data_IF_303343394418
#
_entry.id   IF_303343394418
#
_cell.length_a   1.000
_cell.length_b   1.000
_cell.length_c   1.000
_cell.angle_alpha   90.00
_cell.angle_beta   90.00
_cell.angle_gamma   90.00
#
_symmetry.space_group_name_H-M   'P 1'
#
loop_
_entity.id
_entity.type
_entity.pdbx_description
1 polymer ?
#
# COMPACT_ATOMS: atom_id res chain seq x y z
N UNK A 1 4.02 1.38 -6.38
CA UNK A 1 3.13 2.12 -5.97
C UNK A 1 3.34 3.10 -4.68
N UNK A 2 4.41 3.18 -4.03
CA UNK A 2 4.77 4.13 -2.94
C UNK A 2 5.53 5.44 -3.75
N UNK A 3 5.73 5.65 -5.06
CA UNK A 3 6.53 6.22 -5.77
C UNK A 3 5.15 7.18 -6.39
N UNK A 4 4.72 6.97 -6.99
CA UNK A 4 3.17 7.59 -7.41
C UNK A 4 2.50 8.44 -6.17
N UNK A 5 2.13 7.96 -5.32
CA UNK A 5 1.68 8.45 -3.85
C UNK A 5 2.43 9.76 -3.65
N UNK A 6 3.67 9.70 -3.39
CA UNK A 6 4.48 10.43 -2.72
C UNK A 6 4.81 11.90 -4.01
N UNK A 7 5.06 11.22 -5.52
CA UNK A 7 4.62 12.65 -6.23
C UNK A 7 3.50 13.02 -6.08
N UNK A 8 1.97 12.60 -5.77
CA UNK A 8 1.22 13.42 -5.63
C UNK A 8 0.92 14.01 -4.19
N UNK A 9 1.62 13.42 -3.40
CA UNK A 9 2.27 14.23 -2.33
C UNK A 9 2.56 15.54 -2.53
N UNK A 10 4.03 15.75 -3.26
CA UNK A 10 5.01 16.70 -3.44
C UNK A 10 4.39 17.47 -4.35
N UNK A 11 3.78 17.33 -5.10
CA UNK A 11 3.20 18.46 -6.27
C UNK A 11 2.03 18.92 -5.11
N UNK A 12 0.74 18.57 -4.78
CA UNK A 12 -0.19 19.37 -3.95
C UNK A 12 0.80 20.07 -2.81
N UNK A 13 1.57 20.16 -2.19
CA UNK A 13 2.31 20.37 -1.40
C UNK A 13 3.24 22.10 -1.99
N UNK A 14 4.07 21.51 -3.18
CA UNK A 14 4.71 22.66 -3.91
C UNK A 14 3.81 23.47 -4.61
N UNK A 15 2.31 22.87 -4.99
CA UNK A 15 1.42 23.88 -5.61
C UNK A 15 0.97 24.70 -4.36
N UNK A 16 0.65 24.36 -3.43
CA UNK A 16 0.09 25.00 -2.29
C UNK A 16 1.65 26.45 -2.03
N UNK A 17 2.51 26.01 -1.70
CA UNK A 17 3.64 26.85 -1.66
C UNK A 17 3.84 27.78 -2.05
N UNK A 18 3.59 27.45 -3.72
CA UNK A 18 3.32 28.77 -4.65
C UNK A 18 2.08 29.75 -4.52
N UNK A 19 0.79 29.12 -4.29
CA UNK A 19 -0.12 29.67 -3.99
C UNK A 19 -0.25 30.47 -3.29
N UNK A 20 0.16 30.95 -1.97
CA UNK A 20 -0.02 31.95 -1.20
C UNK A 20 0.97 33.09 -1.09
N UNK A 21 2.07 32.73 -1.86
CA UNK A 21 2.40 34.30 -2.12
C UNK A 21 1.85 35.01 -3.12
N UNK A 22 1.13 33.63 -4.62
CA UNK A 22 0.58 34.46 -5.25
C UNK A 22 -0.99 35.20 -5.14
N UNK A 23 -1.30 34.48 -4.46
CA UNK A 23 -3.01 34.73 -3.70
C UNK A 23 -2.60 36.58 -2.93
N UNK A 24 -1.33 36.15 -2.42
CA UNK A 24 -1.17 37.93 -1.43
C UNK A 24 -0.70 38.78 -2.68
N UNK A 25 -0.20 38.62 -3.68
CA UNK A 25 0.34 39.67 -4.60
C UNK A 25 -0.59 40.20 -5.39
N UNK A 26 -1.81 39.25 -5.58
CA UNK A 26 -2.82 39.41 -6.70
C UNK A 26 -3.41 40.04 -6.11
N UNK A 27 -3.83 39.92 -4.15
CA UNK A 27 -4.68 40.42 -3.35
C UNK A 27 -4.11 42.19 -3.30
N UNK A 28 -2.49 42.84 -3.19
CA UNK A 28 -2.22 43.53 -2.68
C UNK A 28 -2.38 44.57 -4.26
N UNK A 29 -2.44 43.97 -5.49
CA UNK A 29 -2.11 44.51 -6.56
C UNK A 29 -3.90 44.92 -6.73
N UNK A 30 -5.10 43.83 -6.80
CA UNK A 30 -5.70 44.11 -7.46
C UNK A 30 -7.15 43.99 -6.30
N UNK A 31 -6.93 43.95 -5.34
CA UNK A 31 -8.52 43.99 -4.15
C UNK A 31 -8.84 45.23 -4.08
N UNK A 32 -10.16 45.09 -4.17
CA UNK A 32 -10.87 46.54 -3.27
C UNK A 32 -12.24 45.93 -2.88
N UNK A 33 -12.76 47.11 -2.37
CA UNK A 33 -13.95 46.58 -1.33
C UNK A 33 -14.83 45.78 -2.20
N UNK A 34 -15.28 44.38 -1.74
CA UNK A 34 -16.33 43.78 -2.28
C UNK A 34 -15.96 42.88 -3.69
N UNK A 35 -14.24 42.49 -3.63
CA UNK A 35 -13.72 41.57 -4.69
C UNK A 35 -13.25 40.13 -4.20
N UNK A 36 -13.26 40.25 -3.22
CA UNK A 36 -13.11 38.81 -2.61
C UNK A 36 -11.91 37.74 -2.78
N UNK A 37 -10.77 38.27 -3.42
CA UNK A 37 -9.45 37.66 -3.89
C UNK A 37 -9.23 37.01 -2.60
N UNK A 38 -8.86 37.44 -1.03
CA UNK A 38 -8.85 36.09 0.39
C UNK A 38 -9.59 35.39 0.20
N UNK A 39 -10.77 35.09 -1.26
CA UNK A 39 -11.37 33.78 -0.94
C UNK A 39 -10.53 32.15 -1.56
N UNK A 40 -9.82 32.85 -2.01
CA UNK A 40 -8.87 31.84 -2.85
C UNK A 40 -8.12 31.00 -1.81
N UNK A 41 -7.64 31.57 -0.77
CA UNK A 41 -6.58 30.93 -0.02
C UNK A 41 -7.60 29.59 0.50
N UNK A 42 -8.73 29.30 0.31
CA UNK A 42 -9.31 27.83 0.48
C UNK A 42 -8.34 26.69 0.30
N UNK A 43 -8.20 26.98 -1.75
CA UNK A 43 -7.19 26.22 -2.56
C UNK A 43 -6.52 25.69 -1.96
N UNK A 44 -4.78 26.50 -1.18
CA UNK A 44 -3.75 26.13 -0.72
C UNK A 44 -4.03 25.16 0.51
N UNK A 45 -5.01 25.89 1.62
CA UNK A 45 -5.29 25.18 2.68
C UNK A 45 -5.80 23.81 2.41
N UNK A 46 -6.75 23.55 1.73
CA UNK A 46 -7.60 22.38 0.87
C UNK A 46 -6.37 21.50 0.42
N UNK A 47 -4.94 22.20 -0.01
CA UNK A 47 -4.36 21.02 -0.60
C UNK A 47 -3.55 20.54 0.39
N UNK A 48 -3.42 21.44 1.21
CA UNK A 48 -2.42 21.34 2.48
C UNK A 48 -2.81 19.81 3.30
N UNK A 49 -4.18 20.20 3.42
CA UNK A 49 -5.00 19.39 4.10
C UNK A 49 -4.82 17.91 3.91
N UNK A 50 -5.25 18.19 2.31
CA UNK A 50 -5.44 16.62 1.57
C UNK A 50 -4.09 16.40 1.74
N UNK A 51 -2.70 16.49 1.35
CA UNK A 51 -1.37 16.21 1.49
C UNK A 51 -0.99 15.56 2.82
N UNK A 52 -1.34 16.16 3.69
CA UNK A 52 -0.69 16.15 5.17
C UNK A 52 -1.39 16.32 6.42
N UNK A 53 -3.15 15.75 6.19
CA UNK A 53 -3.96 15.76 7.39
C UNK A 53 -4.37 16.61 7.93
N UNK A 54 -5.30 16.30 9.42
CA UNK A 54 -5.66 17.53 9.72
C UNK A 54 -4.91 18.47 10.54
N UNK A 55 -4.12 18.44 10.94
CA UNK A 55 -3.37 19.34 11.82
C UNK A 55 -2.62 19.89 10.58
N UNK A 56 -2.08 19.91 9.75
CA UNK A 56 -1.53 20.65 8.51
C UNK A 56 -2.74 21.59 7.92
N UNK A 57 -3.68 21.01 8.08
CA UNK A 57 -4.96 21.62 7.53
C UNK A 57 -5.09 23.11 8.64
N UNK A 58 -5.50 22.80 10.23
CA UNK A 58 -5.56 23.49 10.91
C UNK A 58 -4.61 24.75 10.64
N UNK A 59 -3.58 24.20 10.17
CA UNK A 59 -2.41 24.94 10.49
C UNK A 59 -1.99 26.28 9.06
N UNK A 60 -1.82 25.36 7.48
CA UNK A 60 -2.41 26.20 6.52
C UNK A 60 -3.82 27.67 6.69
N UNK A 61 -4.67 27.08 7.43
CA UNK A 61 -5.85 27.82 7.62
C UNK A 61 -5.36 29.11 8.51
N UNK A 62 -4.83 28.80 9.60
CA UNK A 62 -3.92 29.73 10.51
C UNK A 62 -3.10 30.80 9.37
N UNK A 63 -2.18 30.30 8.81
CA UNK A 63 -1.39 30.92 7.97
C UNK A 63 -2.01 31.80 6.75
N UNK A 64 -3.21 31.38 6.12
CA UNK A 64 -3.91 32.01 5.01
C UNK A 64 -4.66 33.03 6.08
N UNK A 65 -5.21 32.98 7.09
CA UNK A 65 -5.63 34.07 7.84
C UNK A 65 -4.67 35.03 8.24
N UNK A 66 -3.46 34.92 8.23
CA UNK A 66 -2.03 35.43 8.73
C UNK A 66 -1.63 36.46 7.15
N UNK A 67 -2.32 35.64 6.11
CA UNK A 67 -1.77 36.38 4.55
C UNK A 67 -2.91 37.84 4.57
N UNK A 68 -4.22 37.40 4.58
CA UNK A 68 -5.21 37.85 4.55
C UNK A 68 -4.84 39.12 5.65
N UNK A 69 -5.23 38.74 6.94
CA UNK A 69 -4.64 40.28 7.17
C UNK A 69 -3.77 41.01 7.45
N UNK A 70 -2.47 40.08 6.79
CA UNK A 70 -1.43 40.89 6.40
C UNK A 70 -1.74 42.03 4.92
N UNK A 71 -2.00 41.15 4.14
CA UNK A 71 -2.44 42.04 2.91
C UNK A 71 -3.64 43.24 3.28
N UNK A 72 -4.43 43.45 4.23
CA UNK A 72 -5.47 44.37 4.56
C UNK A 72 -4.39 45.41 5.08
N UNK A 73 -3.26 45.41 5.85
CA UNK A 73 -2.50 46.09 6.31
C UNK A 73 -1.35 46.65 5.32
N UNK A 74 -1.36 46.18 4.78
CA UNK A 74 -0.38 46.94 3.37
C UNK A 74 -0.91 47.32 2.37
N UNK A 75 -2.34 46.95 2.09
CA UNK A 75 -3.32 47.58 0.99
C UNK A 75 -3.67 48.80 1.02
N UNK A 76 -3.16 49.95 0.07
CA UNK A 76 -3.79 51.16 0.31
C UNK A 76 -4.79 51.48 0.14
N UNK A 77 -5.83 50.48 0.02
CA UNK A 77 -7.44 50.62 -0.81
C UNK A 77 -7.69 50.19 0.51
N UNK A 78 -7.59 50.06 1.19
CA UNK A 78 -8.99 48.75 2.46
C UNK A 78 -7.82 49.82 3.91
N UNK A 79 -8.80 49.78 4.55
CA UNK A 79 -9.25 50.64 5.62
C UNK A 79 -8.75 49.73 6.36
N UNK A 80 -7.26 49.91 7.59
CA UNK A 80 -6.43 49.11 8.58
C UNK A 80 -7.58 48.62 9.52
N UNK A 81 -8.69 49.30 9.64
CA UNK A 81 -9.96 48.98 11.12
C UNK A 81 -10.51 47.25 9.79
N UNK A 82 -10.38 46.79 9.14
CA UNK A 82 -11.32 46.34 8.69
C UNK A 82 -10.02 44.63 9.00
N UNK A 83 -9.15 44.75 9.85
CA UNK A 83 -8.30 43.73 10.36
C UNK A 83 -9.32 43.12 11.12
N UNK A 84 -9.76 43.74 12.48
CA UNK A 84 -10.46 43.37 13.39
C UNK A 84 -12.03 43.55 13.11
N UNK A 85 -12.41 43.16 11.87
CA UNK A 85 -13.99 42.85 12.15
C UNK A 85 -14.46 41.64 12.19
N UNK A 86 -15.34 41.32 11.96
CA UNK A 86 -16.22 39.90 11.37
C UNK A 86 -16.06 38.99 10.50
N UNK A 87 -15.81 39.87 9.15
CA UNK A 87 -15.14 39.35 8.30
C UNK A 87 -13.56 38.35 8.42
N UNK A 88 -13.18 38.92 9.25
CA UNK A 88 -11.74 38.71 9.49
C UNK A 88 -11.86 37.39 10.67
N UNK A 89 -12.79 37.45 11.44
CA UNK A 89 -13.20 36.43 12.48
C UNK A 89 -13.82 35.34 11.80
N UNK A 90 -14.55 35.12 10.72
CA UNK A 90 -15.38 34.78 9.78
C UNK A 90 -14.40 33.80 8.89
N UNK A 91 -13.20 34.18 8.51
CA UNK A 91 -12.65 33.45 7.44
C UNK A 91 -11.23 32.79 8.55
N UNK A 92 -11.11 33.32 9.35
CA UNK A 92 -10.28 32.44 10.60
C UNK A 92 -10.97 30.97 10.55
N UNK A 93 -12.13 31.09 10.95
CA UNK A 93 -13.07 30.20 11.36
C UNK A 93 -13.39 29.58 10.11
N UNK A 94 -13.69 29.85 9.49
CA UNK A 94 -13.88 28.81 7.92
C UNK A 94 -12.58 28.43 7.28
N UNK A 95 -11.50 28.73 7.42
CA UNK A 95 -10.39 28.20 6.73
C UNK A 95 -9.62 27.14 7.62
N UNK A 96 -9.74 27.77 8.96
CA UNK A 96 -9.33 26.44 10.19
C UNK A 96 -9.86 25.57 10.23
N UNK A 97 -11.67 25.68 9.95
CA UNK A 97 -12.61 24.58 9.72
C UNK A 97 -12.36 23.72 8.49
N UNK A 98 -12.30 24.31 7.51
CA UNK A 98 -12.33 23.52 6.03
C UNK A 98 -11.00 22.75 6.18
N UNK A 99 -9.97 23.30 6.79
CA UNK A 99 -8.56 22.65 6.84
C UNK A 99 -8.65 21.34 7.85
N UNK A 100 -9.42 21.44 8.93
CA UNK A 100 -9.53 20.55 9.65
C UNK A 100 -10.30 19.08 9.30
N UNK A 101 -11.41 19.72 8.55
CA UNK A 101 -12.17 18.72 7.82
C UNK A 101 -12.01 17.98 6.57
N UNK A 102 -11.13 18.89 5.70
CA UNK A 102 -10.39 18.25 4.56
C UNK A 102 -9.65 17.57 4.80
N UNK A 103 -8.68 17.81 6.09
CA UNK A 103 -7.55 16.66 6.53
C UNK A 103 -7.80 15.33 7.47
N UNK A 104 -9.36 15.96 8.25
CA UNK A 104 -9.78 14.86 8.75
C UNK A 104 -10.19 13.84 7.45
N UNK A 105 -10.71 13.76 6.83
CA UNK A 105 -11.71 12.82 5.87
C UNK A 105 -10.49 12.45 5.09
N UNK A 106 -9.43 12.98 4.37
CA UNK A 106 -8.53 12.30 4.10
C UNK A 106 -7.16 11.56 4.80
N UNK A 107 -7.44 11.86 6.05
CA UNK A 107 -6.95 10.35 6.60
C UNK A 107 -7.96 9.33 6.76
N UNK A 108 -9.03 9.59 7.66
CA UNK A 108 -9.49 8.51 8.02
C UNK A 108 -10.13 7.92 6.52
N UNK A 109 -9.82 8.51 5.19
CA UNK A 109 -10.43 7.74 4.04
C UNK A 109 -9.19 6.88 3.78
N UNK A 110 -7.58 7.37 3.85
CA UNK A 110 -6.69 6.52 3.75
C UNK A 110 -6.90 4.95 4.99
N UNK A 111 -6.72 5.33 5.94
CA UNK A 111 -7.15 4.68 7.52
C UNK A 111 -8.24 3.52 6.76
N UNK A 112 -9.07 3.74 6.38
CA UNK A 112 -10.23 2.40 5.85
C UNK A 112 -9.99 2.00 4.66
N UNK A 113 -9.12 2.71 3.89
CA UNK A 113 -8.35 1.68 2.65
C UNK A 113 -7.00 0.91 2.80
N UNK A 114 -6.33 1.46 3.79
CA UNK A 114 -5.33 0.53 4.32
C UNK A 114 -6.39 -0.56 5.47
N UNK A 115 -7.15 -0.28 5.96
CA UNK A 115 -7.82 -1.21 6.74
C UNK A 115 -8.42 -2.20 5.45
N UNK A 116 -8.72 -2.31 4.40
CA UNK A 116 -9.45 -3.02 3.93
C UNK A 116 -8.56 -3.38 3.20
N UNK A 117 -7.73 -3.17 2.44
CA UNK A 117 -6.35 -3.86 1.77
C UNK A 117 -5.77 -4.89 3.18
N UNK A 118 -5.74 -4.90 4.58
CA UNK A 118 -5.41 -5.43 5.12
C UNK A 118 -6.13 -6.39 5.83
N UNK A 119 -7.47 -6.69 5.91
CA UNK A 119 -8.45 -7.43 5.29
C UNK A 119 -8.39 -8.45 4.40
N UNK A 120 -8.07 -7.61 3.17
CA UNK A 120 -8.06 -9.27 2.23
C UNK A 120 -6.65 -9.83 2.61
N UNK A 121 -7.06 -11.25 2.44
CA UNK A 121 -6.61 -12.57 3.13
C UNK A 121 -5.80 -13.28 1.52
N UNK A 122 -6.46 -12.69 0.19
CA UNK A 122 -6.40 -13.23 -1.09
C UNK A 122 -5.55 -12.46 -2.34
N UNK A 123 -4.59 -13.41 -2.71
CA UNK A 123 -4.25 -12.71 -4.07
C UNK A 123 -5.33 -12.58 -5.34
N UNK A 124 -5.23 -11.45 -5.40
CA UNK A 124 -6.39 -10.75 -6.45
C UNK A 124 -5.62 -11.69 -7.86
N UNK A 125 -4.71 -12.07 -8.18
CA UNK A 125 -4.67 -13.01 -9.70
C UNK A 125 -5.00 -14.39 -9.61
N UNK A 126 -4.63 -14.76 -8.36
CA UNK A 126 -4.75 -15.92 -8.29
C UNK A 126 -5.99 -17.30 -7.32
N UNK A 127 -6.42 -16.13 -6.50
CA UNK A 127 -7.79 -16.39 -5.71
C UNK A 127 -6.71 -17.31 -4.27
N UNK A 128 -5.16 -17.55 -4.15
CA UNK A 128 -4.82 -17.86 -3.01
C UNK A 128 -4.86 -16.92 -1.90
N UNK A 129 -4.36 -17.51 -0.81
CA UNK A 129 -3.57 -16.67 0.18
C UNK A 129 -2.60 -15.32 -0.39
N UNK A 130 -2.57 -14.22 -0.01
CA UNK A 130 -1.48 -13.68 -0.36
C UNK A 130 -0.50 -13.76 0.81
N UNK A 131 0.90 -13.33 0.36
CA UNK A 131 1.97 -13.33 1.67
C UNK A 131 1.55 -13.28 3.28
N UNK A 132 0.80 -12.27 3.17
CA UNK A 132 0.54 -11.53 5.01
C UNK A 132 -0.36 -12.71 5.44
N UNK A 133 -1.51 -13.16 4.65
CA UNK A 133 -1.73 -14.20 5.29
C UNK A 133 -1.42 -15.53 5.81
N UNK A 134 -0.34 -16.00 4.43
CA UNK A 134 0.35 -16.93 4.74
C UNK A 134 1.36 -16.35 6.21
N UNK A 135 2.18 -15.69 6.27
CA UNK A 135 2.67 -15.27 6.93
C UNK A 135 1.86 -15.66 8.53
N UNK A 136 1.07 -15.12 8.86
CA UNK A 136 0.37 -15.05 9.88
C UNK A 136 -0.30 -16.74 10.05
N UNK A 137 -0.39 -17.30 8.88
CA UNK A 137 -1.08 -18.91 8.67
C UNK A 137 0.35 -19.56 9.32
N UNK A 138 1.81 -19.19 8.82
CA UNK A 138 3.13 -19.95 9.25
C UNK A 138 3.26 -20.33 10.50
N UNK A 139 3.13 -18.17 10.84
CA UNK A 139 3.65 -18.13 12.51
C UNK A 139 2.53 -18.64 13.06
N UNK A 140 1.38 -18.90 13.00
CA UNK A 140 0.84 -20.08 13.61
C UNK A 140 0.99 -21.28 14.01
N UNK A 141 0.99 -21.78 12.83
CA UNK A 141 1.05 -22.94 12.78
C UNK A 141 2.84 -23.45 13.26
N UNK A 142 4.12 -22.84 13.47
CA UNK A 142 4.85 -22.96 14.20
C UNK A 142 4.73 -22.56 15.90
N UNK A 143 3.89 -21.87 16.24
CA UNK A 143 3.45 -21.92 17.59
C UNK A 143 2.75 -22.54 18.42
N UNK A 144 2.24 -23.53 17.56
CA UNK A 144 1.29 -24.60 17.96
C UNK A 144 2.52 -25.74 18.39
N UNK A 145 3.72 -25.97 18.36
CA UNK A 145 4.47 -26.73 17.88
C UNK A 145 4.51 -28.54 17.29
N UNK A 146 3.15 -28.49 16.80
CA UNK A 146 3.21 -29.83 15.81
C UNK A 146 4.17 -29.93 14.70
N UNK A 147 4.14 -30.83 13.91
CA UNK A 147 4.94 -30.91 13.21
C UNK A 147 4.31 -30.56 11.47
N UNK A 148 4.83 -30.07 10.91
CA UNK A 148 3.90 -30.10 9.53
C UNK A 148 5.00 -29.23 8.50
N UNK A 149 5.44 -29.03 7.97
CA UNK A 149 6.23 -28.90 5.98
C UNK A 149 6.00 -27.67 6.08
N UNK A 150 6.95 -26.64 4.96
CA UNK A 150 6.95 -25.36 4.54
C UNK A 150 7.47 -25.82 3.37
N UNK A 151 6.79 -25.68 2.11
CA UNK A 151 7.35 -25.80 0.61
C UNK A 151 7.41 -24.16 -0.23
N UNK A 152 8.60 -24.06 -0.43
CA UNK A 152 8.57 -22.75 -1.27
C UNK A 152 8.56 -23.19 -2.59
N UNK A 153 7.99 -22.83 -3.52
CA UNK A 153 7.93 -23.11 -4.57
C UNK A 153 8.17 -21.73 -6.27
N UNK A 154 9.13 -22.00 -6.94
CA UNK A 154 9.11 -20.59 -7.92
C UNK A 154 9.08 -21.28 -9.26
N UNK A 155 8.22 -20.09 -9.72
CA UNK A 155 7.79 -20.55 -11.26
C UNK A 155 9.29 -20.37 -12.25
N UNK A 156 9.88 -21.16 -12.88
CA UNK A 156 11.19 -20.95 -13.86
C UNK A 156 10.37 -20.12 -15.15
N UNK A 157 11.52 -19.27 -15.74
CA UNK A 157 11.42 -18.70 -16.50
C UNK A 157 10.08 -17.63 -16.64
N UNK A 158 9.20 -17.25 -15.61
CA UNK A 158 8.14 -16.65 -16.14
C UNK A 158 8.45 -15.33 -16.71
N UNK A 159 9.18 -15.16 -16.12
CA UNK A 159 10.15 -13.55 -16.81
C UNK A 159 10.55 -13.65 -18.48
N UNK A 160 11.07 -14.76 -18.94
CA UNK A 160 10.87 -15.12 -20.62
C UNK A 160 9.84 -15.07 -21.07
N UNK A 161 8.69 -15.80 -20.43
CA UNK A 161 7.61 -15.67 -20.85
C UNK A 161 7.15 -14.41 -20.64
N UNK A 162 7.18 -13.84 -19.76
CA UNK A 162 6.27 -12.13 -19.96
C UNK A 162 6.91 -11.61 -21.24
N UNK A 163 8.42 -11.29 -21.47
CA UNK A 163 9.23 -10.63 -22.26
C UNK A 163 8.61 -11.16 -23.99
N UNK A 164 8.56 -12.41 -23.82
CA UNK A 164 7.88 -12.58 -24.96
C UNK A 164 7.29 -12.89 -25.67
N UNK A 165 5.82 -13.10 -24.53
CA UNK A 165 4.27 -13.54 -25.27
C UNK A 165 3.20 -12.61 -24.56
N UNK A 166 4.18 -11.85 -23.71
CA UNK A 166 3.42 -10.73 -22.63
C UNK A 166 2.43 -10.96 -21.36
N UNK A 167 2.31 -9.99 -20.58
CA UNK A 167 2.22 -9.96 -19.29
C UNK A 167 0.65 -10.70 -18.79
N UNK A 168 -0.27 -11.12 -20.02
CA UNK A 168 -1.41 -11.60 -20.24
C UNK A 168 -1.45 -12.89 -19.96
N UNK A 169 -0.43 -13.62 -20.91
CA UNK A 169 0.00 -15.14 -20.87
C UNK A 169 0.88 -15.94 -19.41
N UNK A 170 1.59 -14.74 -19.04
CA UNK A 170 2.44 -14.76 -17.84
C UNK A 170 1.15 -15.15 -16.11
N UNK A 171 0.08 -14.36 -16.55
CA UNK A 171 -0.97 -14.25 -15.42
C UNK A 171 -1.52 -15.47 -15.50
N UNK A 172 -1.77 -15.75 -17.27
CA UNK A 172 -2.38 -17.37 -17.44
C UNK A 172 -1.91 -18.66 -17.00
N UNK A 173 -0.54 -18.44 -16.87
CA UNK A 173 0.65 -19.41 -16.18
C UNK A 173 0.26 -19.64 -14.51
N UNK A 174 0.24 -18.14 -14.32
CA UNK A 174 0.00 -18.08 -12.80
C UNK A 174 -0.93 -18.62 -12.25
N UNK A 175 -2.16 -18.04 -13.04
CA UNK A 175 -3.42 -19.13 -12.59
C UNK A 175 -3.69 -20.57 -12.73
N UNK A 176 -3.30 -21.20 -13.73
CA UNK A 176 -3.09 -22.29 -13.99
C UNK A 176 -2.13 -22.77 -12.88
N UNK A 177 -0.99 -22.31 -12.04
CA UNK A 177 -0.46 -23.21 -11.51
C UNK A 177 -0.83 -23.25 -9.49
N UNK A 178 -1.70 -22.02 -9.79
CA UNK A 178 -2.28 -22.07 -8.66
C UNK A 178 -3.72 -22.93 -8.27
N UNK A 179 -4.18 -23.11 -9.32
CA UNK A 179 -5.09 -24.06 -9.91
C UNK A 179 -4.57 -25.87 -9.72
N UNK A 180 -3.38 -25.94 -10.01
CA UNK A 180 -2.72 -27.03 -9.96
C UNK A 180 -2.36 -27.34 -8.46
N UNK A 181 -1.86 -26.59 -8.13
CA UNK A 181 -1.23 -26.74 -6.67
C UNK A 181 -2.56 -26.91 -4.78
N UNK A 182 -3.83 -26.01 -5.59
CA UNK A 182 -5.02 -26.06 -4.85
C UNK A 182 -5.34 -27.45 -4.91
N UNK A 183 -5.70 -27.98 -6.25
CA UNK A 183 -6.50 -29.42 -6.23
C UNK A 183 -5.18 -30.90 -5.69
N UNK A 184 -4.09 -30.47 -5.78
CA UNK A 184 -3.45 -31.66 -5.59
C UNK A 184 -2.60 -31.58 -3.69
N UNK A 185 -3.12 -30.22 -3.34
CA UNK A 185 -3.31 -30.72 -1.37
C UNK A 185 -4.10 -31.11 -0.82
N UNK A 186 -3.94 -32.15 0.11
CA UNK A 186 -4.90 -32.24 1.28
C UNK A 186 -5.50 -31.35 2.00
N UNK A 187 -6.74 -31.54 2.74
CA UNK A 187 -7.51 -30.76 3.61
C UNK A 187 -6.72 -30.26 5.10
N UNK A 188 -6.76 -29.32 4.67
CA UNK A 188 -6.12 -28.30 5.95
C UNK A 188 -4.61 -28.01 5.40
N UNK A 189 -3.94 -28.62 4.46
CA UNK A 189 -3.19 -27.74 4.14
C UNK A 189 -3.51 -26.02 2.81
N UNK A 190 -2.34 -25.34 3.26
CA UNK A 190 -2.88 -23.71 2.74
C UNK A 190 -1.70 -23.63 1.94
N UNK A 191 -2.57 -22.95 0.77
CA UNK A 191 -1.37 -22.38 -0.81
C UNK A 191 -1.21 -21.13 -0.31
N UNK A 192 -0.16 -20.36 -0.95
CA UNK A 192 -0.40 -18.68 -1.17
C UNK A 192 0.49 -18.79 -2.49
N UNK A 193 0.33 -17.38 -2.87
CA UNK A 193 0.73 -16.76 -3.51
C UNK A 193 1.88 -15.59 -2.96
N UNK A 194 3.18 -15.75 -2.40
CA UNK A 194 4.12 -14.86 -1.67
C UNK A 194 4.64 -13.75 -2.40
N UNK A 195 5.32 -14.31 -3.49
CA UNK A 195 5.79 -13.14 -4.37
C UNK A 195 5.35 -12.97 -6.12
N UNK A 196 6.10 -12.50 -6.87
CA UNK A 196 5.93 -12.30 -8.18
C UNK A 196 5.47 -13.48 -8.48
N UNK A 197 6.38 -14.46 -8.75
CA UNK A 197 6.62 -15.93 -9.36
C UNK A 197 6.58 -17.16 -8.41
N UNK A 198 6.37 -16.60 -6.94
CA UNK A 198 6.74 -17.51 -5.61
C UNK A 198 5.65 -18.00 -5.02
N UNK A 199 5.24 -19.12 -4.74
CA UNK A 199 4.52 -19.61 -3.96
C UNK A 199 4.71 -20.32 -2.37
N UNK A 200 4.48 -20.39 -1.79
CA UNK A 200 4.13 -20.90 -0.67
C UNK A 200 3.33 -21.89 -0.46
N UNK A 201 3.59 -23.12 0.09
CA UNK A 201 2.72 -24.07 1.06
C UNK A 201 3.08 -24.38 2.31
N UNK A 202 2.01 -24.90 3.26
CA UNK A 202 1.40 -25.19 4.48
C UNK A 202 1.53 -26.60 4.43
N UNK A 203 2.05 -27.26 4.86
CA UNK A 203 1.72 -28.96 4.99
C UNK A 203 1.37 -29.80 6.29
N UNK A 204 0.47 -30.36 6.22
CA UNK A 204 0.19 -31.34 7.28
C UNK A 204 1.30 -32.20 7.13
N UNK A 205 1.81 -32.80 6.17
CA UNK A 205 2.72 -34.18 5.74
C UNK A 205 3.88 -34.10 7.08
N UNK A 206 3.61 -35.51 7.44
CA UNK A 206 4.63 -35.72 8.85
C UNK A 206 6.18 -35.96 8.16
N UNK A 207 7.01 -35.34 8.40
CA UNK A 207 8.15 -35.41 8.64
C UNK A 207 9.17 -35.32 6.53
N UNK A 208 10.39 -35.16 6.50
CA UNK A 208 11.18 -35.19 5.62
C UNK A 208 11.03 -35.73 4.23
N UNK A 209 10.27 -36.71 4.16
CA UNK A 209 9.76 -38.02 3.04
C UNK A 209 8.78 -37.80 2.80
N UNK A 210 7.90 -37.51 4.14
CA UNK A 210 6.25 -36.66 3.07
C UNK A 210 5.97 -35.52 2.44
N UNK A 211 6.85 -34.40 2.93
CA UNK A 211 7.27 -33.46 2.03
C UNK A 211 7.96 -33.41 1.11
N UNK A 212 9.18 -34.29 0.61
CA UNK A 212 9.81 -34.64 -0.34
C UNK A 212 8.95 -35.78 -1.19
N UNK A 213 7.62 -36.27 -1.04
CA UNK A 213 7.19 -37.42 -1.62
C UNK A 213 6.31 -36.55 -2.32
N UNK A 214 5.85 -35.30 -1.77
CA UNK A 214 4.34 -34.21 -1.98
C UNK A 214 5.16 -33.03 -3.45
N UNK A 215 6.23 -32.63 -2.93
CA UNK A 215 7.04 -32.05 -3.90
C UNK A 215 7.51 -32.70 -5.21
N UNK A 216 8.04 -33.78 -5.34
CA UNK A 216 7.60 -35.02 -6.68
C UNK A 216 6.34 -35.15 -6.93
N UNK A 217 5.39 -35.27 -6.51
CA UNK A 217 3.79 -35.43 -6.78
C UNK A 217 3.70 -34.12 -7.83
N UNK A 218 3.67 -32.96 -6.90
CA UNK A 218 3.84 -31.51 -7.44
C UNK A 218 4.62 -31.09 -8.41
N UNK A 219 5.53 -31.27 -8.75
CA UNK A 219 6.76 -31.32 -10.03
C UNK A 219 5.93 -32.65 -11.10
N UNK A 220 5.56 -33.60 -10.93
CA UNK A 220 5.35 -34.44 -11.92
C UNK A 220 4.02 -33.80 -12.52
N UNK A 221 2.81 -33.27 -11.95
CA UNK A 221 1.69 -32.82 -12.04
C UNK A 221 2.19 -31.36 -13.25
N UNK A 222 2.60 -30.90 -12.13
CA UNK A 222 3.27 -29.79 -12.98
C UNK A 222 3.80 -29.48 -14.99
N UNK A 223 4.68 -30.76 -14.19
CA UNK A 223 4.93 -31.01 -15.46
C UNK A 223 4.58 -31.40 -16.64
N UNK A 224 3.48 -32.47 -16.61
CA UNK A 224 2.25 -32.70 -17.50
C UNK A 224 1.50 -31.93 -17.72
N UNK A 225 1.75 -30.90 -17.47
CA UNK A 225 1.01 -29.45 -17.88
C UNK A 225 1.57 -28.30 -18.66
N UNK A 226 2.80 -28.55 -19.04
CA UNK A 226 3.49 -27.88 -19.39
C UNK A 226 4.36 -27.13 -18.65
N UNK A 227 4.07 -26.81 -16.65
CA UNK A 227 4.33 -25.66 -16.18
C UNK A 227 5.55 -26.32 -15.56
N UNK A 228 6.66 -25.77 -15.29
CA UNK A 228 8.27 -26.05 -14.63
C UNK A 228 8.20 -24.99 -13.61
N UNK A 229 8.02 -25.39 -12.22
CA UNK A 229 8.33 -24.85 -11.10
C UNK A 229 9.65 -25.51 -9.94
N UNK A 230 10.28 -24.99 -9.62
CA UNK A 230 11.68 -25.37 -8.60
C UNK A 230 11.02 -25.17 -7.18
N UNK A 231 11.51 -25.99 -6.21
CA UNK A 231 10.87 -26.14 -4.95
C UNK A 231 11.93 -26.25 -3.59
N UNK A 232 11.76 -25.48 -3.04
CA UNK A 232 12.50 -25.67 -1.37
C UNK A 232 11.48 -25.92 -0.45
N UNK A 233 12.21 -26.33 0.03
CA UNK A 233 11.44 -27.11 1.59
C UNK A 233 11.95 -26.97 2.54
N UNK A 234 11.34 -26.91 3.95
CA UNK A 234 11.52 -27.05 5.59
C UNK A 234 10.10 -27.94 6.28
N UNK A 235 11.39 -28.88 7.39
CA UNK A 235 10.29 -29.31 8.24
C UNK A 235 10.58 -29.29 9.59
N UNK A 236 9.47 -28.67 10.26
CA UNK A 236 9.22 -28.34 11.24
C UNK A 236 8.66 -29.44 12.30
N UNK A 237 9.83 -29.42 13.63
CA UNK A 237 10.62 -28.80 14.16
C UNK A 237 12.11 -28.77 13.42
N UNK A 238 12.78 -29.99 12.67
CA UNK A 238 13.82 -30.27 12.53
C UNK A 238 14.44 -29.38 12.00
N UNK A 239 14.28 -28.30 10.86
CA UNK A 239 14.93 -27.10 10.25
C UNK A 239 14.67 -25.85 10.82
N UNK A 240 13.39 -25.93 11.83
CA UNK A 240 13.55 -24.68 12.30
C UNK A 240 12.24 -24.69 13.47
N UNK A 241 11.91 -23.99 14.19
CA UNK A 241 10.77 -23.70 15.34
C UNK A 241 10.42 -22.71 14.92
N UNK A 242 10.46 -21.61 14.29
CA UNK A 242 10.23 -20.16 13.96
C UNK A 242 10.16 -19.91 12.42
N UNK A 243 8.76 -19.64 12.07
CA UNK A 243 8.25 -19.05 10.30
C UNK A 243 10.11 -18.35 9.75
N UNK A 244 10.66 -17.61 10.62
CA UNK A 244 11.84 -17.37 9.74
C UNK A 244 13.19 -18.26 9.31
N UNK A 245 13.44 -18.93 10.70
CA UNK A 245 14.20 -20.34 10.44
C UNK A 245 13.64 -21.25 9.42
N UNK A 246 12.30 -21.47 9.13
CA UNK A 246 11.64 -22.11 8.25
C UNK A 246 11.91 -21.68 6.44
N UNK A 247 11.96 -20.52 6.50
CA UNK A 247 11.95 -20.10 5.52
C UNK A 247 13.18 -19.85 4.52
N UNK A 248 14.08 -19.31 5.27
CA UNK A 248 15.60 -19.49 5.78
C UNK A 248 16.12 -21.14 5.31
N UNK A 249 15.68 -22.01 5.93
CA UNK A 249 15.82 -23.00 5.41
C UNK A 249 15.71 -23.78 4.12
N UNK A 250 13.97 -23.87 4.12
CA UNK A 250 13.08 -23.79 2.61
C UNK A 250 14.25 -22.85 1.05
N UNK A 251 14.15 -21.72 1.67
CA UNK A 251 14.94 -20.65 0.07
C UNK A 251 16.70 -21.90 0.27
N UNK A 252 17.02 -21.70 1.48
CA UNK A 252 18.85 -22.73 0.95
C UNK A 252 18.48 -24.05 0.20
N UNK A 253 17.57 -24.73 0.37
CA UNK A 253 17.10 -26.22 -0.60
C UNK A 253 16.84 -26.28 -1.56
N UNK A 254 16.18 -24.95 -2.23
CA UNK A 254 15.93 -24.28 -3.49
C UNK A 254 16.90 -24.27 -4.45
N UNK A 255 17.92 -23.49 -3.81
CA UNK A 255 19.15 -23.20 -4.82
C UNK A 255 20.07 -24.01 -4.81
N UNK A 256 20.21 -25.36 -4.35
CA UNK A 256 20.98 -26.69 -4.18
C UNK A 256 20.89 -27.31 -5.69
N UNK A 257 19.25 -27.07 -5.79
CA UNK A 257 19.10 -28.38 -6.99
C UNK A 257 18.81 -27.48 -8.28
N UNK A 258 19.21 -26.04 -9.00
CA UNK A 258 18.76 -25.54 -10.03
C UNK A 258 20.18 -25.85 -10.92
#
# INVERSE_FOLDING_TARGET
MPAAVSRHRAFLLASSAALYPAILGTFLLAERPGLGIGHFYYFPVAMIALASGPVWGILAGIAATGCYTLGIVINPHLPASDVLTASTSIRFVTFTTIGALVGWYAHNNRQLTDRLRVAEERDFLTGLLNTRAFDAALSARAELGKPFGLILADMDSLKEVNDREGHAVGNDLLRRAADLLSRKLDYGDQVARVGGDEFGIITSAPGTDAVRALCGRLTATLHEQGLRMSFGWAVCPRDGDSALLLYRAATSASTRRS
#
